data_IF_813800061318
#
_entry.id   IF_813800061318
#
_cell.length_a   1.000
_cell.length_b   1.000
_cell.length_c   1.000
_cell.angle_alpha   90.00
_cell.angle_beta   90.00
_cell.angle_gamma   90.00
#
_symmetry.space_group_name_H-M   'P 1'
#
loop_
_entity.id
_entity.type
_entity.pdbx_description
1 polymer ?
#
# COMPACT_ATOMS: atom_id res chain seq x y z
N UNK A 1 -13.09 -39.05 5.63
CA UNK A 1 -11.43 -38.73 5.01
C UNK A 1 -11.13 -37.57 5.56
N UNK A 2 -10.13 -36.92 5.48
CA UNK A 2 -9.64 -35.95 6.24
C UNK A 2 -9.40 -34.65 5.29
N UNK A 3 -9.81 -33.39 5.08
CA UNK A 3 -9.66 -32.43 4.36
C UNK A 3 -9.07 -31.47 5.12
N UNK A 4 -7.77 -30.93 4.55
CA UNK A 4 -6.61 -29.71 5.32
C UNK A 4 -7.36 -28.92 4.18
N UNK A 5 -7.11 -27.61 4.99
CA UNK A 5 -6.88 -25.88 4.59
C UNK A 5 -6.18 -25.40 5.15
N UNK A 6 -4.85 -24.92 4.27
CA UNK A 6 -3.57 -24.43 5.01
C UNK A 6 -2.99 -23.04 4.81
N UNK A 7 -2.42 -22.17 5.24
CA UNK A 7 -1.90 -21.31 4.77
C UNK A 7 -0.26 -21.83 5.29
N UNK A 8 0.58 -21.19 4.76
CA UNK A 8 2.14 -20.68 5.10
C UNK A 8 2.26 -20.42 6.81
N UNK A 9 3.38 -19.96 7.18
CA UNK A 9 3.87 -19.84 8.62
C UNK A 9 3.97 -18.32 8.57
N UNK A 10 4.12 -17.43 7.17
CA UNK A 10 4.64 -16.63 6.95
C UNK A 10 3.40 -16.09 6.32
N UNK A 11 2.06 -16.16 5.61
CA UNK A 11 0.73 -16.24 5.52
C UNK A 11 0.36 -14.55 6.41
N UNK A 12 -0.46 -13.86 6.03
CA UNK A 12 -0.71 -12.86 6.97
C UNK A 12 0.50 -12.14 7.71
N UNK A 13 1.14 -11.60 6.91
CA UNK A 13 2.67 -10.88 7.27
C UNK A 13 2.62 -10.05 6.09
N UNK A 14 3.76 -9.19 6.15
CA UNK A 14 4.58 -8.24 4.98
C UNK A 14 5.49 -9.22 4.32
N UNK A 15 5.27 -10.15 4.87
CA UNK A 15 6.80 -10.97 3.81
C UNK A 15 6.44 -10.81 1.96
N UNK A 16 6.56 -11.14 1.45
CA UNK A 16 6.09 -10.67 0.02
C UNK A 16 6.01 -12.44 -0.35
N UNK A 17 4.99 -12.13 -1.08
CA UNK A 17 4.80 -13.50 -1.82
C UNK A 17 4.13 -14.99 -1.04
N UNK A 18 3.61 -14.26 0.05
CA UNK A 18 3.57 -15.42 1.43
C UNK A 18 1.85 -16.22 1.23
N UNK A 19 1.09 -15.56 0.04
CA UNK A 19 -0.42 -15.54 0.33
C UNK A 19 -1.34 -17.07 -0.76
N UNK A 20 -0.31 -17.95 -0.46
CA UNK A 20 -0.46 -19.37 -0.83
C UNK A 20 -1.59 -20.22 -0.21
N UNK A 21 -2.50 -20.67 -0.21
CA UNK A 21 -3.28 -21.48 0.16
C UNK A 21 -3.55 -22.90 -0.46
N UNK A 22 -3.10 -24.02 0.54
CA UNK A 22 -2.76 -25.49 0.27
C UNK A 22 -3.95 -26.26 0.71
N UNK A 23 -4.69 -26.93 0.01
CA UNK A 23 -5.78 -27.44 0.16
C UNK A 23 -5.07 -28.89 -0.19
N UNK A 24 -5.26 -30.25 1.01
CA UNK A 24 -4.95 -31.54 0.80
C UNK A 24 -5.95 -32.51 1.30
N UNK A 25 -6.40 -33.23 0.78
CA UNK A 25 -6.91 -34.65 1.48
C UNK A 25 -5.96 -36.07 1.01
N UNK A 26 -6.25 -37.02 1.76
CA UNK A 26 -6.36 -38.69 1.33
C UNK A 26 -7.43 -38.56 0.30
N UNK A 27 -6.71 -39.28 -0.20
CA UNK A 27 -7.43 -39.99 -1.69
C UNK A 27 -8.01 -41.28 -1.06
N UNK A 28 -9.50 -41.28 -1.74
CA UNK A 28 -10.28 -42.08 -1.36
C UNK A 28 -9.68 -43.36 -2.49
N UNK A 29 -9.58 -42.97 -3.55
CA UNK A 29 -9.23 -43.84 -4.43
C UNK A 29 -7.70 -45.04 -4.15
N UNK A 30 -7.01 -44.36 -3.80
CA UNK A 30 -5.45 -45.03 -3.92
C UNK A 30 -4.89 -44.88 -2.52
N UNK A 31 -5.36 -44.10 -1.51
CA UNK A 31 -4.91 -43.70 -0.17
C UNK A 31 -3.86 -42.71 0.41
N UNK A 32 -3.36 -41.87 -1.09
CA UNK A 32 -2.14 -41.72 -1.21
C UNK A 32 -2.39 -40.28 -0.60
N UNK A 33 -1.82 -39.48 -0.22
CA UNK A 33 -2.30 -37.73 -0.57
C UNK A 33 -2.18 -37.37 -1.62
N UNK A 34 -3.23 -36.50 -1.83
CA UNK A 34 -3.86 -35.46 -3.11
C UNK A 34 -3.77 -33.82 -2.41
N UNK A 35 -3.06 -33.27 -3.49
CA UNK A 35 -3.03 -31.59 -2.97
C UNK A 35 -2.81 -30.74 -4.23
N UNK A 36 -3.28 -29.68 -3.96
CA UNK A 36 -3.77 -28.32 -5.02
C UNK A 36 -3.20 -27.55 -4.01
N UNK A 37 -3.34 -26.25 -5.09
CA UNK A 37 -2.69 -24.75 -4.40
C UNK A 37 -3.41 -24.00 -5.53
N UNK A 38 -3.90 -22.58 -4.38
CA UNK A 38 -3.98 -21.64 -5.02
C UNK A 38 -3.12 -20.20 -4.55
N UNK A 39 -2.95 -19.11 -5.14
CA UNK A 39 -2.73 -17.59 -4.30
C UNK A 39 -4.50 -16.97 -3.76
N UNK A 40 -4.46 -15.82 -3.69
CA UNK A 40 -5.31 -15.22 -3.01
C UNK A 40 -5.16 -15.01 -2.06
N UNK A 41 -6.80 -14.29 -1.57
CA UNK A 41 -6.84 -13.55 -0.12
C UNK A 41 -7.48 -14.71 0.78
N UNK A 42 -7.87 -15.75 0.39
CA UNK A 42 -7.93 -16.62 1.24
C UNK A 42 -7.45 -17.24 2.12
N UNK A 43 -6.09 -17.61 2.44
CA UNK A 43 -5.35 -17.57 3.92
C UNK A 43 -4.85 -16.97 4.45
N UNK A 44 -4.79 -15.47 3.89
CA UNK A 44 -4.53 -14.47 4.52
C UNK A 44 -5.86 -13.81 5.37
N UNK A 45 -7.15 -14.12 4.71
CA UNK A 45 -8.02 -13.73 5.60
C UNK A 45 -8.54 -14.71 6.44
N UNK A 46 -8.22 -15.83 6.44
CA UNK A 46 -8.70 -16.84 6.96
C UNK A 46 -7.66 -16.62 8.78
N UNK A 47 -6.33 -16.29 8.30
CA UNK A 47 -5.26 -15.95 9.69
C UNK A 47 -5.74 -14.92 9.91
N UNK A 48 -6.10 -13.92 9.50
CA UNK A 48 -7.11 -12.65 10.48
C UNK A 48 -7.72 -12.72 11.05
N UNK A 49 -8.61 -14.11 10.77
CA UNK A 49 -9.99 -14.47 11.22
C UNK A 49 -9.22 -15.75 13.00
N UNK A 50 -8.00 -15.81 12.97
CA UNK A 50 -7.81 -16.27 14.32
C UNK A 50 -7.09 -17.62 13.82
N UNK A 51 -7.46 -18.00 12.52
CA UNK A 51 -6.97 -19.74 11.97
C UNK A 51 -5.98 -20.00 10.52
N UNK A 52 -4.98 -20.43 10.90
CA UNK A 52 -3.72 -20.65 10.21
C UNK A 52 -4.51 -21.91 9.16
N UNK A 53 -4.70 -23.11 9.94
CA UNK A 53 -5.05 -24.23 9.18
C UNK A 53 -6.67 -24.84 9.76
N UNK A 54 -7.53 -24.87 9.05
CA UNK A 54 -8.64 -25.77 8.82
C UNK A 54 -8.31 -27.41 8.96
N UNK A 55 -9.04 -28.48 9.40
CA UNK A 55 -8.65 -29.65 9.87
C UNK A 55 -10.51 -29.87 10.02
N UNK A 56 -10.62 -30.70 8.60
CA UNK A 56 -12.48 -31.18 8.44
C UNK A 56 -12.05 -32.53 8.35
N UNK A 57 -12.96 -33.11 9.29
CA UNK A 57 -13.30 -34.11 9.87
C UNK A 57 -14.87 -35.08 9.27
N UNK A 58 -14.93 -35.45 9.10
CA UNK A 58 -16.21 -36.27 8.62
C UNK A 58 -17.20 -35.74 7.56
N UNK A 59 -18.37 -35.52 7.57
CA UNK A 59 -19.80 -35.95 6.52
C UNK A 59 -20.82 -34.84 7.26
N UNK A 60 -21.03 -34.14 6.89
CA UNK A 60 -22.18 -32.94 7.48
C UNK A 60 -23.63 -34.16 6.19
N UNK A 61 -24.87 -34.09 7.07
CA UNK A 61 -25.99 -35.03 6.56
C UNK A 61 -26.89 -34.05 5.23
N UNK A 62 -26.55 -32.94 5.26
CA UNK A 62 -27.14 -31.82 3.98
C UNK A 62 -26.01 -30.98 3.54
N UNK A 63 -26.22 -30.22 2.24
CA UNK A 63 -24.95 -29.36 2.10
C UNK A 63 -24.36 -27.87 2.95
N UNK A 64 -23.65 -27.95 3.28
CA UNK A 64 -23.46 -26.98 4.36
C UNK A 64 -21.91 -25.89 3.91
N UNK A 65 -22.12 -24.68 4.84
CA UNK A 65 -20.37 -24.45 3.81
C UNK A 65 -20.14 -24.12 5.56
N UNK A 66 -18.70 -23.59 6.22
CA UNK A 66 -18.05 -22.80 7.05
C UNK A 66 -17.87 -21.23 6.63
N UNK A 67 -18.80 -20.49 8.06
CA UNK A 67 -18.83 -19.21 7.88
C UNK A 67 -17.78 -19.11 9.27
N UNK A 68 -16.52 -18.88 8.79
CA UNK A 68 -15.36 -18.23 9.98
C UNK A 68 -15.14 -17.17 9.62
N UNK A 69 -15.48 -15.76 11.24
CA UNK A 69 -15.14 -14.91 10.99
C UNK A 69 -15.13 -14.49 12.80
N UNK A 70 -13.86 -13.71 12.83
CA UNK A 70 -12.96 -13.28 14.02
C UNK A 70 -13.30 -14.04 15.36
N UNK A 71 -12.48 -15.15 14.96
CA UNK A 71 -12.15 -16.44 15.95
C UNK A 71 -12.97 -17.57 16.20
N UNK A 72 -14.29 -16.86 15.13
CA UNK A 72 -15.17 -17.52 15.66
C UNK A 72 -15.64 -18.81 14.18
N UNK A 73 -15.96 -19.86 14.71
CA UNK A 73 -16.46 -21.18 13.23
C UNK A 73 -18.02 -21.32 13.31
N UNK A 74 -18.60 -20.94 12.30
CA UNK A 74 -20.24 -22.02 12.42
C UNK A 74 -20.25 -22.25 10.92
N UNK A 75 -20.97 -23.52 11.15
CA UNK A 75 -21.45 -24.97 10.33
C UNK A 75 -22.92 -23.54 9.41
N UNK A 76 -23.34 -23.78 8.85
CA UNK A 76 -24.13 -22.97 7.79
C UNK A 76 -25.03 -23.30 6.64
N UNK A 77 -26.37 -23.74 6.79
CA UNK A 77 -27.08 -24.02 5.68
C UNK A 77 -26.12 -23.71 3.76
N UNK A 78 -25.99 -24.42 3.71
CA UNK A 78 -25.81 -24.30 1.59
C UNK A 78 -26.84 -24.92 0.90
N UNK A 79 -27.86 -25.45 1.14
CA UNK A 79 -28.88 -25.74 0.65
C UNK A 79 -29.61 -25.24 -0.38
N UNK A 80 -29.48 -23.63 -0.60
CA UNK A 80 -30.37 -22.12 -1.47
C UNK A 80 -28.85 -22.06 -2.66
N UNK A 81 -27.52 -22.78 -2.08
CA UNK A 81 -26.42 -22.56 -3.05
C UNK A 81 -26.17 -24.01 -3.80
N UNK A 82 -26.03 -24.72 -3.14
CA UNK A 82 -25.82 -26.29 -3.37
C UNK A 82 -26.19 -26.95 -5.42
N UNK A 83 -25.42 -26.89 -6.14
CA UNK A 83 -25.31 -27.29 -7.65
C UNK A 83 -25.09 -25.73 -8.17
N UNK A 84 -24.45 -24.92 -7.45
CA UNK A 84 -24.00 -23.94 -8.23
C UNK A 84 -22.71 -23.60 -8.72
N UNK A 85 -22.21 -22.77 -9.63
CA UNK A 85 -20.62 -22.65 -9.83
C UNK A 85 -20.06 -21.34 -8.63
N UNK A 86 -18.82 -21.69 -8.56
CA UNK A 86 -17.83 -20.87 -7.22
C UNK A 86 -18.44 -19.16 -7.30
N UNK A 87 -18.95 -18.70 -8.38
CA UNK A 87 -19.28 -17.16 -8.34
C UNK A 87 -20.42 -16.75 -7.80
N UNK A 88 -21.34 -17.34 -8.48
CA UNK A 88 -22.75 -17.10 -7.96
C UNK A 88 -22.99 -17.02 -6.00
N UNK A 89 -22.57 -18.37 -5.50
CA UNK A 89 -22.53 -18.40 -4.20
C UNK A 89 -21.35 -17.44 -3.91
N UNK A 90 -20.68 -17.14 -3.96
CA UNK A 90 -19.53 -15.76 -3.49
C UNK A 90 -20.36 -14.74 -3.07
N UNK A 91 -21.03 -14.36 -4.22
CA UNK A 91 -22.04 -13.00 -3.97
C UNK A 91 -22.97 -12.81 -3.94
N UNK A 92 -23.73 -13.95 -3.18
CA UNK A 92 -25.06 -14.57 -2.94
C UNK A 92 -24.74 -14.48 -1.29
N UNK A 93 -23.81 -15.13 -0.77
CA UNK A 93 -23.28 -15.09 1.03
C UNK A 93 -22.95 -13.44 0.95
N UNK A 94 -22.42 -12.68 0.01
CA UNK A 94 -21.58 -11.29 0.54
C UNK A 94 -23.21 -10.35 0.54
N UNK A 95 -24.13 -10.66 -0.61
CA UNK A 95 -25.24 -10.14 -0.34
C UNK A 95 -25.81 -10.01 1.29
N UNK A 96 -25.83 -11.34 1.60
CA UNK A 96 -26.90 -12.25 3.02
C UNK A 96 -25.93 -11.06 3.97
N UNK A 97 -24.63 -11.01 3.73
CA UNK A 97 -23.78 -10.55 4.94
C UNK A 97 -23.81 -9.22 4.87
N UNK A 98 -24.16 -8.59 3.83
CA UNK A 98 -24.11 -6.86 3.90
C UNK A 98 -25.43 -6.02 4.56
N UNK A 99 -25.09 -5.26 4.84
CA UNK A 99 -26.05 -3.99 5.14
C UNK A 99 -26.59 -3.72 3.98
N UNK A 100 -27.81 -3.41 3.69
CA UNK A 100 -28.38 -3.14 2.56
C UNK A 100 -28.10 -2.20 1.85
N UNK A 101 -27.41 -1.32 2.82
CA UNK A 101 -27.51 0.50 2.84
C UNK A 101 -25.93 0.76 1.74
N UNK A 102 -25.05 -0.74 2.02
CA UNK A 102 -23.79 0.07 1.65
C UNK A 102 -23.19 -1.07 1.08
N UNK A 103 -24.09 -2.28 0.66
CA UNK A 103 -24.09 -3.31 -0.28
C UNK A 103 -23.26 -3.51 -1.56
N UNK A 104 -23.48 -1.96 -1.92
CA UNK A 104 -22.58 -2.04 -3.56
C UNK A 104 -22.17 -0.36 -4.13
N UNK A 105 -21.38 -0.28 -4.80
CA UNK A 105 -20.99 0.68 -5.34
C UNK A 105 -22.49 2.04 -5.35
N UNK A 106 -23.42 1.61 -5.99
CA UNK A 106 -24.63 2.47 -5.99
C UNK A 106 -25.45 2.56 -4.81
N UNK A 107 -25.49 1.57 -4.26
CA UNK A 107 -26.20 2.24 -2.79
C UNK A 107 -25.71 2.81 -1.96
N UNK A 108 -24.15 2.81 -1.84
CA UNK A 108 -22.94 3.74 -1.16
C UNK A 108 -23.31 5.27 -1.73
N UNK A 109 -23.71 5.23 -3.14
CA UNK A 109 -23.68 6.61 -3.63
C UNK A 109 -24.98 7.31 -2.85
N UNK A 110 -25.98 6.67 -3.35
CA UNK A 110 -27.73 6.66 -2.73
C UNK A 110 -27.72 6.94 -1.33
N UNK A 111 -26.97 6.40 -0.50
CA UNK A 111 -26.59 6.80 1.46
C UNK A 111 -25.44 7.35 1.16
N UNK A 112 -25.05 7.91 0.61
CA UNK A 112 -23.03 8.79 1.09
C UNK A 112 -23.36 9.40 2.26
N UNK A 113 -24.41 10.48 2.73
CA UNK A 113 -24.82 11.29 3.54
C UNK A 113 -24.65 10.15 4.99
N UNK A 114 -25.17 9.15 5.11
CA UNK A 114 -25.25 8.42 6.10
C UNK A 114 -23.71 7.96 6.43
N UNK A 115 -22.90 7.22 5.19
CA UNK A 115 -21.95 6.54 5.18
C UNK A 115 -20.71 7.74 5.61
N UNK A 116 -20.70 8.40 5.39
CA UNK A 116 -20.06 10.14 5.70
C UNK A 116 -20.13 10.23 6.88
N UNK A 117 -21.29 10.16 7.93
CA UNK A 117 -21.96 10.30 9.14
C UNK A 117 -21.08 9.22 9.86
N UNK A 118 -21.32 8.07 9.82
CA UNK A 118 -20.56 6.80 10.10
C UNK A 118 -18.94 7.06 10.39
N UNK A 119 -18.03 7.42 8.86
CA UNK A 119 -16.78 7.65 9.08
C UNK A 119 -16.13 8.79 9.50
N UNK A 120 -17.00 9.74 9.75
CA UNK A 120 -16.56 10.91 10.51
C UNK A 120 -16.59 10.73 11.87
N UNK A 121 -18.08 10.49 12.48
CA UNK A 121 -17.93 9.49 13.78
C UNK A 121 -16.58 8.69 14.33
N UNK A 122 -16.50 7.76 13.31
CA UNK A 122 -15.49 6.63 14.04
C UNK A 122 -13.99 7.78 13.68
N UNK A 123 -13.93 8.80 12.73
CA UNK A 123 -12.61 9.36 12.95
C UNK A 123 -12.88 10.53 13.75
N UNK A 124 -13.47 11.05 14.24
CA UNK A 124 -13.31 12.32 15.04
C UNK A 124 -12.63 12.31 16.66
N UNK A 125 -12.41 11.40 17.06
CA UNK A 125 -11.49 11.58 18.41
C UNK A 125 -10.19 10.79 18.02
N UNK A 126 -9.84 10.49 16.80
CA UNK A 126 -8.56 9.90 16.62
C UNK A 126 -7.28 10.94 15.60
N UNK A 127 -6.58 10.78 15.56
CA UNK A 127 -5.28 11.33 14.84
C UNK A 127 -5.38 11.38 13.53
N UNK A 128 -5.14 11.57 12.18
CA UNK A 128 -4.59 10.83 11.08
C UNK A 128 -3.13 10.02 11.38
N UNK A 129 -2.36 10.18 11.89
CA UNK A 129 -1.32 9.36 12.28
C UNK A 129 -1.60 8.17 13.07
N UNK A 130 -2.58 8.08 14.08
CA UNK A 130 -3.03 6.64 14.88
C UNK A 130 -4.10 5.80 13.77
N UNK A 131 -5.02 6.64 12.28
CA UNK A 131 -5.72 6.28 11.57
C UNK A 131 -4.68 5.60 10.36
N UNK A 132 -3.80 5.77 10.45
CA UNK A 132 -2.72 5.43 9.13
C UNK A 132 -2.05 4.30 9.68
N UNK A 133 -2.14 4.16 10.88
CA UNK A 133 -1.11 2.93 11.58
C UNK A 133 -2.21 1.56 11.76
N UNK A 134 -3.30 2.24 12.37
CA UNK A 134 -4.23 1.60 12.60
C UNK A 134 -4.77 0.91 11.58
N UNK A 135 -5.00 1.58 10.52
CA UNK A 135 -5.44 1.10 8.92
C UNK A 135 -4.49 0.14 8.37
N UNK A 136 -3.17 0.47 8.46
CA UNK A 136 -2.37 -0.72 7.73
C UNK A 136 -1.60 -1.65 8.68
N UNK A 137 -1.76 -1.71 10.08
CA UNK A 137 -1.29 -2.81 10.58
C UNK A 137 -2.51 -3.75 11.57
N UNK A 138 -3.60 -2.97 11.53
CA UNK A 138 -4.55 -3.87 12.14
C UNK A 138 -5.97 -4.60 10.92
N UNK A 139 -6.23 -3.26 9.90
CA UNK A 139 -6.84 -3.38 9.27
C UNK A 139 -6.28 -3.75 7.61
N UNK A 140 -5.18 -3.73 7.49
CA UNK A 140 -4.45 -4.09 6.34
C UNK A 140 -4.76 -3.43 5.30
N UNK A 141 -5.35 -2.02 5.59
CA UNK A 141 -6.35 -1.21 4.81
C UNK A 141 -5.04 -0.20 3.75
N UNK A 142 -5.52 -0.17 2.81
CA UNK A 142 -4.87 0.94 2.09
C UNK A 142 -5.19 2.56 2.68
N UNK A 143 -4.60 3.28 3.38
CA UNK A 143 -4.72 4.56 3.41
C UNK A 143 -3.51 5.67 3.27
N UNK A 144 -3.95 6.34 2.92
CA UNK A 144 -3.31 7.92 2.60
C UNK A 144 -3.43 9.02 3.37
N UNK A 145 -2.63 9.62 3.83
CA UNK A 145 -2.37 10.97 4.51
C UNK A 145 -2.40 11.97 3.74
N UNK A 146 -3.22 13.27 3.62
CA UNK A 146 -2.88 13.93 2.99
C UNK A 146 -1.86 15.14 4.10
N UNK A 147 -0.56 15.11 4.09
CA UNK A 147 0.38 16.32 4.65
C UNK A 147 0.03 17.14 4.07
N UNK A 148 0.64 18.45 4.72
CA UNK A 148 0.78 19.61 4.54
C UNK A 148 2.32 20.17 3.90
N UNK A 149 2.83 21.31 3.53
CA UNK A 149 3.95 21.42 3.53
C UNK A 149 4.98 21.35 4.77
N UNK A 150 4.67 21.91 6.11
CA UNK A 150 4.59 21.75 7.15
C UNK A 150 4.68 20.58 7.66
N UNK A 151 3.82 19.37 7.68
CA UNK A 151 4.51 18.10 7.78
C UNK A 151 5.30 17.44 7.29
N UNK A 152 5.45 17.50 5.70
CA UNK A 152 6.33 17.05 4.70
C UNK A 152 7.88 17.61 5.34
N UNK A 153 8.04 18.70 5.70
CA UNK A 153 9.08 19.58 6.19
C UNK A 153 9.49 18.63 7.67
N UNK A 154 8.76 17.99 8.33
CA UNK A 154 8.89 17.45 9.64
C UNK A 154 8.80 15.71 9.57
N UNK A 155 8.70 15.59 8.27
CA UNK A 155 8.58 13.75 8.22
C UNK A 155 9.74 13.08 8.66
N UNK A 156 9.45 12.15 9.37
CA UNK A 156 10.76 11.38 10.02
C UNK A 156 10.90 10.53 8.60
N UNK A 157 10.32 9.95 7.84
CA UNK A 157 10.69 9.23 6.51
C UNK A 157 11.28 10.09 6.03
N UNK A 158 11.39 10.99 5.72
CA UNK A 158 11.57 11.88 4.63
C UNK A 158 13.14 12.70 5.29
N UNK A 159 13.53 12.51 6.52
CA UNK A 159 14.79 13.17 7.57
C UNK A 159 15.51 11.46 7.30
N UNK A 160 14.81 10.54 7.43
CA UNK A 160 15.93 9.27 7.47
C UNK A 160 16.13 8.68 5.91
N UNK A 161 15.60 9.61 5.16
CA UNK A 161 16.01 9.17 3.46
C UNK A 161 16.78 10.50 3.17
N UNK A 162 17.11 11.56 3.71
CA UNK A 162 18.26 12.11 3.61
C UNK A 162 17.68 13.27 2.61
N UNK A 163 16.60 13.16 2.05
CA UNK A 163 15.68 13.68 1.02
C UNK A 163 15.85 15.31 1.19
N UNK A 164 15.99 16.00 2.11
CA UNK A 164 16.53 17.46 2.51
C UNK A 164 17.76 17.54 2.71
N UNK A 165 18.26 18.62 1.83
CA UNK A 165 19.67 18.76 1.60
C UNK A 165 19.59 20.33 2.08
N UNK A 166 21.11 20.45 3.19
CA UNK A 166 21.15 21.67 3.65
C UNK A 166 22.45 22.55 2.73
N UNK A 167 21.59 23.62 1.87
CA UNK A 167 22.70 24.80 0.76
C UNK A 167 22.73 26.02 1.31
N UNK A 168 23.95 26.52 1.72
CA UNK A 168 23.96 27.56 1.45
C UNK A 168 24.37 28.56 0.33
N UNK A 169 23.64 29.21 0.39
CA UNK A 169 23.11 30.38 -0.47
C UNK A 169 23.52 31.82 -0.66
N UNK A 170 23.84 32.53 -1.63
CA UNK A 170 25.06 33.60 -1.21
C UNK A 170 23.82 34.35 -1.46
N UNK A 171 22.70 34.31 -1.17
CA UNK A 171 21.52 35.57 -0.97
C UNK A 171 20.19 35.12 0.50
N UNK A 172 19.90 34.35 -0.35
CA UNK A 172 19.26 33.13 0.58
C UNK A 172 19.42 32.96 2.19
N UNK A 173 21.01 32.70 2.00
CA UNK A 173 21.25 32.08 3.08
C UNK A 173 21.49 31.08 3.15
N UNK A 174 21.65 30.10 4.42
CA UNK A 174 20.74 28.52 4.45
C UNK A 174 19.86 28.18 4.41
N UNK A 175 19.48 27.23 3.32
CA UNK A 175 17.82 26.90 3.22
C UNK A 175 17.97 25.17 2.89
N UNK A 176 17.35 24.77 3.50
CA UNK A 176 16.86 23.05 2.75
C UNK A 176 15.64 23.05 1.98
N UNK A 177 16.49 22.08 0.45
CA UNK A 177 16.35 22.17 -0.80
C UNK A 177 15.60 20.23 -0.96
N UNK A 178 15.09 20.00 -1.52
CA UNK A 178 14.24 18.42 -1.87
C UNK A 178 15.16 18.44 -2.82
N UNK A 179 16.26 17.44 -2.71
CA UNK A 179 17.24 16.93 -3.45
C UNK A 179 17.43 15.44 -3.57
N UNK A 180 17.09 14.98 -2.45
CA UNK A 180 17.75 13.27 -2.16
C UNK A 180 16.17 12.49 -2.69
N UNK A 181 15.94 12.54 -3.90
CA UNK A 181 14.85 11.59 -4.41
C UNK A 181 15.49 10.27 -5.00
N UNK A 182 16.66 9.88 -5.09
CA UNK A 182 16.97 8.61 -5.25
C UNK A 182 18.60 8.27 -4.42
N UNK A 183 18.68 7.16 -3.92
CA UNK A 183 19.96 6.71 -3.10
C UNK A 183 20.68 5.66 -4.24
N UNK A 184 21.79 6.19 -4.78
CA UNK A 184 23.11 5.05 -5.41
C UNK A 184 24.47 5.37 -4.72
N UNK A 185 24.51 4.39 -4.64
CA UNK A 185 25.86 4.02 -3.62
C UNK A 185 26.84 4.19 -4.65
N UNK A 186 26.88 4.52 -5.85
CA UNK A 186 28.06 4.85 -6.39
C UNK A 186 27.39 6.63 -7.27
N UNK A 187 26.64 6.84 -7.48
CA UNK A 187 26.56 8.29 -7.84
C UNK A 187 25.47 8.64 -7.01
N UNK A 188 25.35 9.12 -5.70
CA UNK A 188 24.26 9.41 -4.82
C UNK A 188 24.06 10.89 -4.94
N UNK A 189 22.37 11.41 -5.11
CA UNK A 189 21.87 12.46 -5.38
C UNK A 189 22.93 13.50 -4.57
N UNK A 190 23.50 14.63 -4.53
CA UNK A 190 23.53 15.46 -3.95
C UNK A 190 23.73 16.99 -4.84
N UNK A 191 23.17 17.53 -3.91
CA UNK A 191 23.17 19.30 -4.22
C UNK A 191 24.47 19.88 -4.12
N UNK A 192 25.09 19.82 -5.33
CA UNK A 192 26.67 20.31 -5.44
C UNK A 192 27.23 21.40 -5.53
N UNK A 193 26.40 22.34 -5.64
CA UNK A 193 26.35 24.02 -5.53
C UNK A 193 25.11 24.47 -5.48
N UNK A 194 24.70 25.70 -4.75
CA UNK A 194 23.21 26.64 -4.81
C UNK A 194 23.22 26.67 -5.87
N UNK A 195 21.91 27.10 -6.23
CA UNK A 195 21.58 28.18 -7.38
C UNK A 195 22.11 29.25 -8.28
N UNK A 196 22.73 29.47 -9.44
CA UNK A 196 23.80 30.68 -9.23
C UNK A 196 22.69 31.78 -9.06
N UNK A 197 23.85 32.91 -9.16
CA UNK A 197 23.63 34.19 -9.57
C UNK A 197 23.28 34.48 -10.52
N UNK A 198 22.81 35.93 -11.23
CA UNK A 198 22.47 36.12 -12.85
C UNK A 198 23.81 36.20 -12.94
N UNK A 199 24.37 35.94 -14.40
CA UNK A 199 25.89 35.99 -15.04
C UNK A 199 26.75 35.47 -14.26
N UNK A 200 26.76 34.40 -13.18
CA UNK A 200 27.93 34.11 -12.61
C UNK A 200 28.45 33.32 -12.81
N UNK A 201 28.28 32.75 -13.83
CA UNK A 201 28.98 31.71 -15.10
C UNK A 201 29.30 32.47 -16.47
N UNK A 202 29.06 33.64 -16.58
CA UNK A 202 29.69 34.44 -18.21
C UNK A 202 30.82 33.97 -18.43
N UNK A 203 32.08 34.23 -17.24
CA UNK A 203 33.04 34.47 -17.75
C UNK A 203 33.95 32.60 -18.09
N UNK A 204 33.21 32.10 -17.29
CA UNK A 204 33.43 30.86 -17.42
C UNK A 204 33.27 30.20 -18.88
N UNK A 205 32.11 30.76 -19.27
CA UNK A 205 31.31 29.68 -20.16
C UNK A 205 31.82 30.46 -21.15
N UNK A 206 32.20 32.12 -21.51
CA UNK A 206 32.44 32.62 -22.79
C UNK A 206 34.11 32.19 -23.12
N UNK A 207 35.21 32.04 -21.79
CA UNK A 207 36.21 32.42 -22.13
C UNK A 207 36.41 30.50 -22.51
N UNK A 208 36.14 29.95 -21.35
CA UNK A 208 36.39 28.23 -21.24
C UNK A 208 36.07 27.40 -22.01
N UNK A 209 35.17 27.97 -22.12
CA UNK A 209 33.87 26.61 -22.90
C UNK A 209 34.04 27.02 -24.44
N UNK A 210 33.67 28.39 -25.14
CA UNK A 210 33.30 28.81 -25.71
C UNK A 210 34.69 29.87 -26.53
N UNK A 211 35.66 29.43 -26.21
CA UNK A 211 36.93 30.05 -26.70
C UNK A 211 37.38 31.58 -26.63
N UNK A 212 36.26 32.86 -26.48
CA UNK A 212 36.27 33.76 -26.64
C UNK A 212 37.23 34.77 -25.45
N UNK A 213 37.81 35.33 -26.66
CA UNK A 213 38.62 36.31 -25.78
C UNK A 213 38.56 36.98 -24.41
N UNK A 214 39.22 37.72 -23.83
CA UNK A 214 38.44 38.35 -22.21
C UNK A 214 38.12 39.88 -22.74
N UNK A 215 38.95 40.50 -23.60
CA UNK A 215 38.15 41.69 -24.62
C UNK A 215 36.71 41.61 -25.36
N UNK A 216 36.75 40.32 -25.95
CA UNK A 216 35.52 40.40 -26.55
C UNK A 216 34.35 40.21 -25.82
N UNK A 217 34.42 39.23 -24.85
CA UNK A 217 33.26 39.55 -23.37
C UNK A 217 33.00 40.66 -22.33
N UNK A 218 34.78 41.83 -22.28
CA UNK A 218 33.86 42.89 -22.05
C UNK A 218 33.59 43.80 -22.69
N UNK A 219 33.62 43.76 -24.23
CA UNK A 219 32.79 44.50 -24.74
C UNK A 219 31.31 44.14 -25.04
N UNK A 220 31.21 42.58 -24.79
CA UNK A 220 29.80 42.23 -24.31
C UNK A 220 28.65 42.64 -23.55
N UNK A 221 29.48 42.67 -22.55
CA UNK A 221 29.22 43.53 -21.67
C UNK A 221 28.58 44.92 -21.19
N UNK A 222 30.21 45.95 -22.24
CA UNK A 222 29.54 47.37 -22.57
C UNK A 222 28.59 47.56 -23.42
N UNK A 223 28.41 46.73 -23.73
CA UNK A 223 27.44 46.62 -25.22
C UNK A 223 25.84 46.09 -24.45
N UNK A 224 25.84 45.17 -23.16
CA UNK A 224 24.82 44.75 -22.88
C UNK A 224 24.13 43.71 -23.57
N UNK A 225 25.00 43.25 -24.08
CA UNK A 225 24.50 42.02 -24.45
C UNK A 225 24.76 40.66 -23.21
N UNK A 226 25.30 40.62 -22.47
CA UNK A 226 25.53 39.87 -21.11
C UNK A 226 25.91 40.34 -19.92
#
# INVERSE_FOLDING_TARGET
NVLLVSGGILTATLASATARTHVMAKSPLTGLLGSTNMGGFFAPELAWAGFHHLVIKGKAKEPVYLFVHDGKIEIRSAKKLWGWTTTEPQWAIREELKDERFADVNQRMINGRALDELLIEAAKDRTMAEMFKTASERYRLLFGIVQTPADLARCAQLEAREFYQDVEHPVIGKIKVPFGLWSMTETPARCRRPAPLLGQHNAEVYTQLLGYAEDDVMRLRETGVI
#
